data_IF_220552205869
#
_entry.id   IF_220552205869
#
_cell.length_a   1.000
_cell.length_b   1.000
_cell.length_c   1.000
_cell.angle_alpha   90.00
_cell.angle_beta   90.00
_cell.angle_gamma   90.00
#
_symmetry.space_group_name_H-M   'P 1'
#
loop_
_entity.id
_entity.type
_entity.pdbx_description
1 polymer ?
#
# COMPACT_ATOMS: atom_id res chain seq x y z
N UNK A 1 -23.36 -4.85 27.70
CA UNK A 1 -22.42 -4.73 26.51
C UNK A 1 -20.63 -5.04 27.44
N UNK A 2 -20.43 -5.28 27.07
CA UNK A 2 -18.82 -5.23 27.60
C UNK A 2 -18.31 -4.07 27.03
N UNK A 3 -17.60 -3.08 27.91
CA UNK A 3 -16.87 -1.75 26.97
C UNK A 3 -15.70 -2.38 25.96
N UNK A 4 -15.58 -1.68 24.74
CA UNK A 4 -14.25 -1.84 24.50
C UNK A 4 -13.21 -1.49 24.64
N UNK A 5 -11.66 -1.32 25.21
CA UNK A 5 -10.93 -1.05 26.03
C UNK A 5 -9.78 -1.00 24.94
N UNK A 6 -9.57 -0.10 24.16
CA UNK A 6 -8.46 -0.11 23.09
C UNK A 6 -7.23 0.03 23.38
N UNK A 7 -6.75 -1.09 23.05
CA UNK A 7 -5.21 -0.95 23.73
C UNK A 7 -4.19 -0.83 22.46
N UNK A 8 -3.36 0.57 22.75
CA UNK A 8 -2.78 1.20 21.97
C UNK A 8 -1.56 -0.16 21.53
N UNK A 9 -1.88 -0.64 19.91
CA UNK A 9 -0.29 -1.11 19.65
C UNK A 9 0.87 -0.41 19.55
N UNK A 10 1.68 -1.04 20.65
CA UNK A 10 2.97 0.32 20.69
C UNK A 10 3.64 -0.85 18.92
N UNK A 11 3.00 0.28 17.99
CA UNK A 11 4.01 0.13 16.90
C UNK A 11 5.59 0.30 17.31
N UNK A 12 6.81 0.21 16.84
CA UNK A 12 8.27 0.13 16.93
C UNK A 12 8.37 1.69 16.68
N UNK A 13 8.92 2.79 17.45
CA UNK A 13 9.83 3.62 17.17
C UNK A 13 10.50 3.64 15.50
N UNK A 14 10.00 4.58 14.88
CA UNK A 14 10.58 4.38 13.73
C UNK A 14 11.89 5.37 13.49
N UNK A 15 12.72 5.53 12.55
CA UNK A 15 13.08 3.93 11.99
C UNK A 15 13.11 2.70 12.50
N UNK A 16 12.89 1.76 12.37
CA UNK A 16 12.67 0.25 13.39
C UNK A 16 13.70 -0.60 11.82
N UNK A 17 14.30 -0.97 12.32
CA UNK A 17 15.43 -2.81 11.35
C UNK A 17 15.63 -3.55 12.34
N UNK A 18 15.14 -4.52 11.90
CA UNK A 18 15.22 -6.11 12.90
C UNK A 18 15.75 -7.51 11.44
N UNK A 19 17.01 -7.82 12.08
CA UNK A 19 17.43 -9.31 10.74
C UNK A 19 16.78 -10.35 11.30
N UNK A 20 16.33 -11.41 10.85
CA UNK A 20 15.87 -12.76 11.43
C UNK A 20 16.66 -13.13 10.40
N UNK A 21 17.75 -14.12 10.94
CA UNK A 21 18.74 -14.91 10.56
C UNK A 21 18.47 -16.24 9.81
N UNK A 22 18.58 -16.99 9.05
CA UNK A 22 18.00 -18.42 8.70
C UNK A 22 19.12 -18.97 7.84
N UNK A 23 19.66 -20.34 8.37
CA UNK A 23 20.50 -20.67 8.79
C UNK A 23 20.73 -21.36 6.94
N UNK A 24 19.58 -21.48 6.33
CA UNK A 24 19.30 -22.72 5.33
C UNK A 24 19.18 -21.59 4.40
N UNK A 25 19.02 -20.47 3.71
CA UNK A 25 18.54 -20.04 2.31
C UNK A 25 19.14 -18.95 2.13
N UNK A 26 19.46 -19.17 0.51
CA UNK A 26 20.37 -18.59 -0.65
C UNK A 26 19.54 -17.31 -1.01
N UNK A 27 18.58 -16.68 0.15
CA UNK A 27 17.91 -15.65 -0.77
C UNK A 27 16.84 -14.79 0.60
N UNK A 28 17.02 -13.68 0.39
CA UNK A 28 16.56 -12.27 1.17
C UNK A 28 15.53 -12.27 1.14
N UNK A 29 14.77 -11.68 2.10
CA UNK A 29 13.32 -11.43 1.90
C UNK A 29 13.17 -9.94 2.71
N UNK A 30 13.04 -8.63 1.69
CA UNK A 30 12.84 -7.52 2.27
C UNK A 30 11.46 -6.89 2.47
N UNK A 31 11.35 -6.91 3.39
CA UNK A 31 9.62 -6.22 4.18
C UNK A 31 10.32 -4.91 5.07
N UNK A 32 9.24 -4.01 3.68
CA UNK A 32 8.61 -2.70 4.11
C UNK A 32 7.62 -1.89 4.66
N UNK A 33 7.54 -2.15 5.82
CA UNK A 33 6.07 -1.42 6.42
C UNK A 33 6.19 -0.18 6.50
N UNK A 34 5.60 1.09 6.25
CA UNK A 34 5.11 2.31 6.52
C UNK A 34 3.55 2.18 7.26
N UNK A 35 3.80 3.06 8.27
CA UNK A 35 2.84 2.65 9.17
C UNK A 35 2.40 3.82 9.65
N UNK A 36 1.06 4.69 10.11
CA UNK A 36 0.64 5.40 11.06
C UNK A 36 -0.78 5.94 11.11
N UNK A 37 -1.55 6.79 11.42
CA UNK A 37 -2.53 7.28 11.61
C UNK A 37 -2.82 7.70 10.10
N UNK A 38 -3.87 7.77 9.73
CA UNK A 38 -4.64 8.52 8.61
C UNK A 38 -6.43 9.19 8.65
N UNK A 39 -6.60 9.89 7.69
CA UNK A 39 -7.89 10.36 7.86
C UNK A 39 -9.22 9.69 7.20
N UNK A 40 -9.95 8.90 8.06
CA UNK A 40 -10.83 8.26 7.42
C UNK A 40 -11.65 9.24 5.83
N UNK A 41 -11.81 8.20 5.01
CA UNK A 41 -13.18 8.73 4.12
C UNK A 41 -12.50 8.36 3.14
N UNK A 42 -13.71 8.25 1.94
CA UNK A 42 -13.41 7.28 0.41
C UNK A 42 -12.23 8.52 -0.10
N UNK A 43 -12.48 9.07 -0.33
CA UNK A 43 -11.43 10.42 -1.03
C UNK A 43 -9.84 9.57 -0.39
N UNK A 44 -10.04 9.34 0.79
CA UNK A 44 -8.34 9.06 1.32
C UNK A 44 -8.06 7.63 1.24
N UNK A 45 -9.24 6.60 1.05
CA UNK A 45 -9.21 5.68 0.84
C UNK A 45 -8.61 4.94 -0.53
N UNK A 46 -9.47 5.77 -1.40
CA UNK A 46 -9.19 5.47 -2.95
C UNK A 46 -8.02 6.09 -3.08
N UNK A 47 -7.44 7.20 -2.64
CA UNK A 47 -5.84 7.48 -2.58
C UNK A 47 -4.75 6.66 -2.45
N UNK A 48 -5.28 6.00 -1.04
CA UNK A 48 -3.90 5.06 -0.94
C UNK A 48 -4.16 3.99 -1.68
N UNK A 49 -5.14 3.35 -2.19
CA UNK A 49 -5.44 2.06 -3.08
C UNK A 49 -4.37 2.81 -4.44
N UNK A 50 -4.76 3.92 -4.85
CA UNK A 50 -4.21 3.65 -6.34
C UNK A 50 -2.77 4.18 -5.98
N UNK A 51 -2.07 4.40 -4.72
CA UNK A 51 -0.60 4.63 -4.33
C UNK A 51 0.11 3.01 -4.46
N UNK A 52 -0.72 2.40 -3.98
CA UNK A 52 -0.36 0.99 -4.01
C UNK A 52 -0.29 0.66 -4.98
N UNK A 53 -1.24 0.72 -6.00
CA UNK A 53 -1.07 0.16 -7.18
C UNK A 53 -0.17 0.81 -8.24
N UNK A 54 0.06 1.81 -8.20
CA UNK A 54 1.39 2.84 -8.39
C UNK A 54 2.45 2.35 -8.06
N UNK A 55 2.62 1.87 -6.77
CA UNK A 55 4.16 1.62 -6.15
C UNK A 55 4.42 -0.17 -7.18
N UNK A 56 3.16 -0.96 -6.75
CA UNK A 56 3.27 -2.19 -7.28
C UNK A 56 3.84 -2.26 -9.18
N UNK A 57 3.16 -1.36 -9.53
CA UNK A 57 3.98 -1.09 -11.25
C UNK A 57 5.13 -0.49 -11.02
N UNK A 58 5.58 0.35 -10.00
CA UNK A 58 7.10 0.17 -10.41
C UNK A 58 7.83 -0.54 -9.74
N UNK A 59 7.31 -1.29 -8.78
CA UNK A 59 8.28 -2.50 -8.33
C UNK A 59 8.61 -3.28 -9.71
N UNK A 60 7.37 -3.54 -10.25
CA UNK A 60 7.53 -4.53 -11.38
C UNK A 60 8.29 -4.41 -12.61
N UNK A 61 8.24 -3.06 -13.07
CA UNK A 61 8.91 -2.04 -14.02
C UNK A 61 10.38 -2.48 -13.97
N UNK A 62 10.37 -1.26 -12.84
CA UNK A 62 11.95 -1.32 -12.31
C UNK A 62 12.57 -3.21 -12.08
N UNK A 63 12.28 -3.84 -10.67
CA UNK A 63 13.07 -4.63 -10.09
C UNK A 63 12.95 -5.75 -11.17
N UNK A 64 12.03 -6.64 -11.45
CA UNK A 64 11.71 -7.13 -12.17
C UNK A 64 12.33 -7.15 -13.80
N UNK A 65 11.19 -6.48 -14.08
CA UNK A 65 11.76 -5.82 -15.93
C UNK A 65 12.86 -5.80 -16.75
N UNK A 66 13.27 -4.45 -15.66
CA UNK A 66 14.79 -3.44 -15.84
C UNK A 66 15.85 -4.16 -15.03
N UNK A 67 15.87 -4.67 -14.19
CA UNK A 67 17.03 -5.40 -13.42
C UNK A 67 17.14 -6.67 -13.25
N UNK A 68 15.87 -7.26 -13.57
CA UNK A 68 15.65 -8.94 -13.43
C UNK A 68 15.99 -9.30 -11.96
N UNK A 69 16.22 -8.56 -10.79
CA UNK A 69 17.08 -8.99 -9.87
C UNK A 69 15.95 -9.85 -8.60
N UNK A 70 14.45 -9.60 -9.00
CA UNK A 70 13.48 -10.18 -8.55
C UNK A 70 12.48 -10.58 -9.19
N UNK A 71 11.56 -12.14 -8.77
CA UNK A 71 10.26 -12.56 -9.35
C UNK A 71 9.38 -11.96 -9.31
N UNK A 72 8.78 -11.64 -8.03
CA UNK A 72 7.51 -11.32 -7.63
C UNK A 72 7.82 -10.24 -6.49
N UNK A 73 8.19 -9.08 -6.72
CA UNK A 73 8.20 -7.95 -5.69
C UNK A 73 6.22 -7.93 -5.77
N UNK A 74 6.23 -7.66 -3.87
CA UNK A 74 5.03 -7.15 -3.91
C UNK A 74 4.20 -5.91 -2.74
N UNK A 75 3.22 -5.70 -3.55
CA UNK A 75 2.84 -3.88 -2.82
C UNK A 75 1.34 -4.40 -2.09
N UNK A 76 1.17 -4.16 -0.81
CA UNK A 76 -0.24 -4.22 -0.36
C UNK A 76 -0.43 -3.14 0.73
N UNK A 77 -1.44 -3.16 0.82
CA UNK A 77 -1.91 -1.71 1.92
C UNK A 77 -3.19 -2.86 2.48
N UNK A 78 -2.85 -2.07 3.54
CA UNK A 78 -3.58 -2.50 5.38
C UNK A 78 -4.43 -1.12 5.40
N UNK A 79 -6.03 -0.83 5.61
CA UNK A 79 -6.35 0.90 6.32
C UNK A 79 -7.52 0.33 6.82
N UNK A 80 -7.81 0.72 8.37
CA UNK A 80 -8.89 0.53 8.45
C UNK A 80 -9.77 2.02 9.77
N UNK A 81 -10.42 2.17 9.13
CA UNK A 81 -10.93 3.50 9.99
C UNK A 81 -11.10 3.15 11.62
N UNK A 82 -11.72 1.97 11.92
CA UNK A 82 -12.06 1.96 13.45
C UNK A 82 -11.46 0.81 13.92
N UNK A 83 -11.26 0.00 14.48
CA UNK A 83 -11.58 1.54 16.01
C UNK A 83 -10.47 2.12 16.04
N UNK A 84 -9.18 2.62 15.38
CA UNK A 84 -8.16 3.51 15.55
C UNK A 84 -8.28 3.63 13.90
N UNK A 85 -7.97 4.83 13.02
CA UNK A 85 -7.66 4.85 12.10
C UNK A 85 -6.27 5.28 11.66
N UNK A 86 -6.01 3.81 10.92
CA UNK A 86 -4.56 3.63 11.21
C UNK A 86 -4.16 3.13 9.48
N UNK A 87 -2.81 3.01 9.22
CA UNK A 87 -3.07 2.46 7.68
C UNK A 87 -1.20 1.55 7.86
N UNK A 88 -1.32 0.79 6.50
CA UNK A 88 -0.31 -0.21 7.06
C UNK A 88 0.16 -0.28 5.39
N UNK A 89 1.02 0.25 5.03
CA UNK A 89 1.47 0.25 3.55
C UNK A 89 2.77 -1.08 3.40
N UNK A 90 2.21 -1.34 2.96
CA UNK A 90 3.80 -3.08 3.15
C UNK A 90 4.36 -3.33 1.29
N UNK A 91 6.11 -3.42 1.54
CA UNK A 91 6.60 -3.87 0.77
C UNK A 91 7.13 -4.96 1.07
N UNK A 92 6.94 -6.19 -0.01
CA UNK A 92 7.75 -7.93 -0.02
C UNK A 92 8.84 -7.97 -0.95
N UNK A 93 9.64 -7.83 -0.71
CA UNK A 93 10.72 -8.16 -2.04
C UNK A 93 11.33 -9.31 -1.42
N UNK A 94 10.63 -10.43 -2.36
CA UNK A 94 12.14 -11.71 -2.65
C UNK A 94 12.94 -12.06 -3.14
N UNK A 95 14.71 -12.10 -3.42
CA UNK A 95 15.35 -12.24 -3.84
C UNK A 95 16.67 -12.53 -3.07
N UNK A 96 17.36 -13.18 -4.43
CA UNK A 96 19.12 -13.52 -3.74
C UNK A 96 19.47 -12.62 -3.20
N UNK A 97 20.62 -12.87 -2.23
CA UNK A 97 21.42 -12.35 -1.35
C UNK A 97 22.31 -11.48 -1.96
N UNK A 98 22.63 -11.89 -3.24
CA UNK A 98 23.73 -10.68 -3.99
C UNK A 98 23.53 -9.40 -4.39
N UNK A 99 21.74 -9.80 -4.42
CA UNK A 99 21.13 -8.68 -5.45
C UNK A 99 20.71 -7.75 -4.21
N UNK A 100 20.58 -7.93 -2.94
CA UNK A 100 20.40 -7.15 -1.66
C UNK A 100 20.15 -5.36 -1.80
N UNK A 101 21.33 -5.02 -1.89
CA UNK A 101 22.08 -3.76 -1.63
C UNK A 101 21.58 -3.07 -2.83
N UNK A 102 21.37 -3.76 -4.18
CA UNK A 102 21.19 -3.03 -5.15
C UNK A 102 19.38 -3.20 -5.09
N UNK A 103 18.86 -4.06 -4.50
CA UNK A 103 17.35 -3.96 -4.45
C UNK A 103 16.97 -3.10 -3.54
N UNK A 104 17.99 -2.21 -2.80
CA UNK A 104 17.81 -1.50 -1.30
C UNK A 104 17.85 -0.01 -2.25
N UNK A 105 19.03 0.01 -3.25
CA UNK A 105 18.73 1.17 -4.16
C UNK A 105 17.87 1.77 -5.34
N UNK A 106 17.47 0.63 -5.61
CA UNK A 106 16.66 0.87 -6.38
C UNK A 106 15.41 1.42 -5.71
N UNK A 107 14.52 0.80 -4.49
CA UNK A 107 13.72 0.78 -3.49
C UNK A 107 13.93 2.43 -3.56
N UNK A 108 14.83 2.72 -3.07
CA UNK A 108 15.16 4.27 -2.22
C UNK A 108 14.76 5.55 -3.33
N UNK A 109 15.26 5.20 -4.52
CA UNK A 109 14.90 5.56 -6.04
C UNK A 109 13.85 5.49 -6.56
N UNK A 110 12.97 4.55 -6.48
CA UNK A 110 11.67 4.29 -6.85
C UNK A 110 10.70 5.75 -5.57
N UNK A 111 11.15 5.17 -4.61
CA UNK A 111 10.37 6.17 -3.62
C UNK A 111 10.82 7.64 -3.67
N UNK A 112 11.69 7.74 -4.09
CA UNK A 112 12.22 9.36 -4.15
C UNK A 112 11.65 9.70 -5.63
N UNK A 113 11.65 9.19 -6.14
CA UNK A 113 10.97 9.40 -7.44
C UNK A 113 9.69 9.78 -7.12
N UNK A 114 8.43 9.15 -6.81
CA UNK A 114 6.99 8.69 -6.21
C UNK A 114 7.04 10.08 -5.40
N UNK A 115 7.87 10.31 -4.40
CA UNK A 115 7.85 11.64 -3.68
C UNK A 115 8.07 12.82 -4.14
N UNK A 116 8.87 12.96 -5.15
CA UNK A 116 9.33 14.26 -5.86
C UNK A 116 8.50 14.72 -6.94
N UNK A 117 8.09 13.43 -7.61
CA UNK A 117 8.03 13.73 -9.51
C UNK A 117 6.12 12.69 -9.44
N UNK A 118 5.31 13.85 -10.37
CA UNK A 118 4.57 13.32 -10.45
C UNK A 118 4.37 11.87 -11.90
N UNK A 119 3.37 10.99 -11.52
CA UNK A 119 3.27 10.27 -12.67
C UNK A 119 2.35 10.61 -13.26
N UNK A 120 2.69 9.92 -14.85
CA UNK A 120 1.50 10.80 -16.08
C UNK A 120 0.01 10.52 -15.96
N UNK A 121 -0.40 11.38 -16.26
CA UNK A 121 -1.97 11.65 -16.64
C UNK A 121 -2.64 10.12 -17.10
N UNK A 122 -1.85 8.82 -18.20
CA UNK A 122 -2.03 8.22 -18.83
C UNK A 122 -2.06 7.10 -17.29
N UNK A 123 -1.22 7.17 -17.09
CA UNK A 123 -0.76 6.25 -16.33
C UNK A 123 -2.20 6.28 -14.83
N UNK A 124 -2.09 7.09 -14.23
CA UNK A 124 -3.18 7.28 -13.56
C UNK A 124 -4.86 7.34 -13.83
N UNK A 125 -5.07 7.71 -15.12
CA UNK A 125 -6.42 7.46 -16.06
C UNK A 125 -6.82 5.90 -16.11
N UNK A 126 -5.34 4.68 -16.88
CA UNK A 126 -5.60 3.83 -16.77
C UNK A 126 -6.24 2.66 -14.93
N UNK A 127 -5.27 3.52 -13.79
CA UNK A 127 -5.70 3.03 -12.81
C UNK A 127 -6.98 2.95 -12.17
N UNK A 128 -7.40 4.43 -12.30
CA UNK A 128 -8.92 4.59 -12.38
C UNK A 128 -10.01 3.73 -12.98
N UNK A 129 -9.61 3.62 -14.37
CA UNK A 129 -10.96 2.69 -15.11
C UNK A 129 -10.73 1.45 -14.90
N UNK A 130 -9.27 0.67 -14.08
CA UNK A 130 -9.40 -0.79 -13.45
C UNK A 130 -10.64 -0.33 -12.13
N UNK A 131 -10.25 0.89 -11.73
CA UNK A 131 -11.01 0.66 -10.47
C UNK A 131 -12.36 1.00 -10.61
N UNK A 132 -13.22 1.43 -11.69
CA UNK A 132 -14.31 1.33 -11.97
C UNK A 132 -14.88 0.48 -13.05
N UNK A 133 -14.08 -0.68 -13.35
CA UNK A 133 -14.80 -2.00 -14.11
C UNK A 133 -14.77 -3.03 -13.26
N UNK A 134 -13.50 -2.95 -12.00
CA UNK A 134 -13.82 -3.24 -10.66
C UNK A 134 -14.87 -3.08 -9.85
N UNK A 135 -15.45 -2.06 -9.42
CA UNK A 135 -16.72 -1.57 -8.92
C UNK A 135 -17.68 -2.00 -9.69
N UNK A 136 -17.90 -1.72 -10.73
CA UNK A 136 -18.96 -2.40 -11.80
C UNK A 136 -19.33 -3.70 -11.27
N UNK A 137 -18.28 -4.72 -11.54
CA UNK A 137 -18.17 -6.46 -11.78
C UNK A 137 -19.05 -6.93 -10.11
N UNK A 138 -18.20 -5.69 -9.05
CA UNK A 138 -19.04 -6.32 -7.45
C UNK A 138 -20.28 -6.22 -7.90
N UNK A 139 -20.90 -5.04 -8.20
CA UNK A 139 -22.38 -4.61 -8.24
C UNK A 139 -23.23 -5.42 -9.44
N UNK A 140 -22.48 -6.36 -10.83
CA UNK A 140 -23.42 -7.08 -11.25
C UNK A 140 -23.51 -8.46 -10.72
N UNK A 141 -23.22 -9.04 -9.38
CA UNK A 141 -23.23 -10.16 -9.01
C UNK A 141 -24.12 -9.69 -7.57
N UNK A 142 -25.77 -9.96 -8.27
CA UNK A 142 -26.36 -9.82 -7.39
C UNK A 142 -26.65 -10.34 -6.06
N UNK A 143 -25.65 -11.11 -5.58
CA UNK A 143 -25.50 -12.08 -4.36
C UNK A 143 -25.69 -11.27 -3.01
N UNK A 144 -26.31 -11.21 -2.09
CA UNK A 144 -26.12 -10.77 -0.74
C UNK A 144 -25.01 -10.91 0.06
N UNK A 145 -23.59 -12.01 -0.39
CA UNK A 145 -22.53 -12.15 0.17
C UNK A 145 -21.77 -10.29 -0.19
N UNK A 146 -22.05 -10.56 -1.32
CA UNK A 146 -21.60 -9.35 -2.12
C UNK A 146 -21.77 -7.46 -1.66
N UNK A 147 -22.87 -7.77 -1.30
CA UNK A 147 -23.56 -6.70 -0.32
C UNK A 147 -23.17 -6.54 0.77
N UNK A 148 -22.73 -7.37 1.73
CA UNK A 148 -22.55 -8.03 3.38
C UNK A 148 -20.63 -7.25 3.22
N UNK A 149 -20.06 -7.74 2.36
CA UNK A 149 -18.62 -7.53 2.27
C UNK A 149 -18.37 -5.97 1.94
N UNK A 150 -19.45 -5.15 0.79
CA UNK A 150 -19.38 -3.42 0.79
C UNK A 150 -19.85 -3.04 1.72
N UNK A 151 -20.73 -3.40 2.64
CA UNK A 151 -21.40 -3.02 3.47
C UNK A 151 -20.12 -2.85 5.28
N UNK A 152 -19.75 -4.10 5.31
CA UNK A 152 -18.39 -4.32 6.02
C UNK A 152 -17.19 -3.61 5.67
N UNK A 153 -16.85 -3.33 4.69
CA UNK A 153 -15.92 -2.23 4.07
C UNK A 153 -16.22 -0.76 4.43
N UNK A 154 -17.36 -0.44 4.28
CA UNK A 154 -17.50 0.90 4.49
C UNK A 154 -17.72 1.35 5.74
N UNK A 155 -18.19 0.39 6.98
CA UNK A 155 -18.23 0.81 8.18
C UNK A 155 -16.59 0.07 8.61
N UNK A 156 -15.71 -0.32 8.48
CA UNK A 156 -14.35 -0.43 8.92
C UNK A 156 -13.43 0.57 8.46
N UNK A 157 -14.01 1.18 7.53
CA UNK A 157 -13.15 2.50 6.47
C UNK A 157 -13.59 3.95 7.25
N UNK A 158 -15.03 4.31 7.71
CA UNK A 158 -15.32 4.65 8.15
C UNK A 158 -16.15 5.95 7.23
N UNK A 159 -16.67 5.01 6.46
CA UNK A 159 -17.20 5.84 4.94
C UNK A 159 -18.78 4.88 5.20
N UNK A 160 -19.48 6.21 4.62
CA UNK A 160 -20.61 6.40 4.34
C UNK A 160 -21.21 5.64 2.71
N UNK A 161 -23.11 5.40 3.11
CA UNK A 161 -23.54 4.91 1.81
C UNK A 161 -23.40 6.38 0.84
N UNK A 162 -23.56 7.18 1.12
CA UNK A 162 -23.45 8.24 0.13
C UNK A 162 -21.92 8.05 -0.46
N UNK A 163 -21.04 8.11 0.28
CA UNK A 163 -19.83 7.79 -0.34
C UNK A 163 -19.69 6.63 -1.30
N UNK A 164 -20.01 5.63 -1.13
CA UNK A 164 -20.31 4.20 -2.17
C UNK A 164 -21.20 4.92 -3.34
N UNK A 165 -21.91 5.54 -3.33
CA UNK A 165 -22.55 6.42 -4.71
C UNK A 165 -21.71 7.58 -5.12
N UNK A 166 -21.32 8.33 -3.85
CA UNK A 166 -20.31 9.25 -4.67
C UNK A 166 -18.77 8.57 -5.02
N UNK A 167 -18.39 7.74 -5.09
CA UNK A 167 -17.25 6.29 -5.46
C UNK A 167 -16.59 7.48 -6.99
N UNK A 168 -17.39 7.34 -8.50
CA UNK A 168 -16.81 7.17 -9.03
C UNK A 168 -16.44 8.90 -9.69
N UNK A 169 -16.73 9.50 -8.86
CA UNK A 169 -17.23 11.24 -9.31
C UNK A 169 -15.56 11.42 -8.16
N UNK A 170 -15.90 11.04 -6.53
CA UNK A 170 -14.19 10.84 -6.01
C UNK A 170 -13.04 10.91 -6.64
N UNK A 171 -13.15 9.55 -7.19
CA UNK A 171 -12.18 8.40 -8.04
C UNK A 171 -11.51 9.54 -9.31
N UNK A 172 -12.73 10.30 -9.80
CA UNK A 172 -12.50 11.11 -10.98
C UNK A 172 -11.63 12.40 -10.89
N UNK A 173 -11.83 12.86 -9.82
CA UNK A 173 -11.26 14.04 -8.93
C UNK A 173 -9.67 14.05 -8.37
N UNK A 174 -9.23 12.48 -7.75
CA UNK A 174 -8.26 12.63 -7.60
C UNK A 174 -6.97 13.15 -8.53
N UNK A 175 -6.09 13.86 -8.48
CA UNK A 175 -4.97 14.36 -9.44
C UNK A 175 -3.27 13.51 -9.31
N UNK A 176 -3.21 13.62 -10.21
CA UNK A 176 -1.39 13.17 -10.31
C UNK A 176 -0.46 13.45 -8.97
N UNK A 177 -0.66 15.03 -8.37
CA UNK A 177 0.15 15.82 -7.82
C UNK A 177 -0.97 14.90 -5.95
N UNK A 178 -1.94 14.62 -5.93
CA UNK A 178 -2.31 14.09 -4.79
C UNK A 178 -2.10 12.85 -4.23
N UNK A 179 -1.34 12.04 -5.66
CA UNK A 179 -0.60 10.96 -5.54
C UNK A 179 0.82 11.11 -5.18
N UNK A 180 1.38 12.23 -5.45
CA UNK A 180 2.91 12.61 -5.07
C UNK A 180 2.85 12.90 -3.81
N UNK A 181 1.87 13.87 -3.01
CA UNK A 181 1.59 14.39 -2.32
C UNK A 181 1.34 12.92 -1.02
N UNK A 182 0.56 11.87 -1.45
CA UNK A 182 0.28 11.00 -0.32
C UNK A 182 1.32 10.03 -0.70
N UNK A 183 2.35 9.84 -1.28
CA UNK A 183 4.06 9.44 -1.18
C UNK A 183 4.51 10.05 0.08
N UNK A 184 4.20 11.48 -0.10
CA UNK A 184 5.12 12.75 0.88
C UNK A 184 4.82 12.11 2.12
N UNK A 185 3.49 12.11 1.93
CA UNK A 185 2.72 11.86 3.49
C UNK A 185 2.62 10.18 4.59
N UNK A 186 2.44 9.26 3.60
CA UNK A 186 2.32 8.25 3.77
C UNK A 186 3.80 6.99 3.54
N UNK A 187 4.43 7.45 2.96
CA UNK A 187 5.69 6.98 2.65
C UNK A 187 7.02 7.49 3.08
N UNK A 188 7.08 7.34 4.76
CA UNK A 188 8.22 8.34 5.29
C UNK A 188 9.29 7.42 5.59
N UNK A 189 10.73 8.02 5.47
CA UNK A 189 11.55 6.47 6.44
C UNK A 189 11.59 6.95 7.47
N UNK A 190 10.84 8.10 8.53
CA UNK A 190 10.37 7.78 9.96
C UNK A 190 9.22 6.75 10.58
N UNK A 191 8.62 6.63 9.35
CA UNK A 191 7.89 5.52 9.72
C UNK A 191 7.74 3.82 8.99
N UNK A 192 8.94 4.16 8.55
CA UNK A 192 9.29 2.23 8.08
C UNK A 192 9.57 1.66 9.16
N UNK A 193 9.24 0.12 9.12
CA UNK A 193 9.87 -0.62 9.88
C UNK A 193 10.19 -1.62 8.87
N UNK A 194 11.78 -2.03 8.91
CA UNK A 194 12.18 -2.70 7.69
C UNK A 194 12.73 -4.14 8.52
N UNK A 195 12.42 -5.32 8.07
CA UNK A 195 12.35 -6.66 8.50
C UNK A 195 13.29 -7.46 7.36
N UNK A 196 14.51 -7.67 7.96
CA UNK A 196 15.08 -9.14 6.92
C UNK A 196 14.92 -9.88 7.41
N UNK A 197 14.48 -10.74 6.26
CA UNK A 197 14.72 -12.63 6.82
C UNK A 197 16.23 -13.06 5.68
N UNK A 198 16.97 -13.78 6.25
CA UNK A 198 17.72 -14.13 5.55
C UNK A 198 19.75 -14.11 6.14
N UNK A 199 20.48 -14.35 5.60
CA UNK A 199 21.55 -14.33 5.78
C UNK A 199 22.21 -12.99 5.78
N UNK A 200 22.00 -12.39 6.82
CA UNK A 200 22.82 -10.73 7.25
C UNK A 200 24.48 -10.47 6.28
N UNK A 201 24.84 -11.33 6.51
CA UNK A 201 26.23 -11.56 5.92
C UNK A 201 26.47 -12.41 5.07
#
# INVERSE_FOLDING_TARGET
>A
MTRFEDKPSNMPKSPYKEAFENDVETQTVLNYIYSGNYKPGLRQSLMLKLMRDVMQNRLLSILREKMNIVYSPYADLYYAGVPQAKYNFWLEIALKNENRDKAIQALDGIIKELQTSRISEGELNKLKMSFLVTKRKSLSDDAPAEWKNILTTLLQNGESLEDFDNYSNCLKSITTEDIRKGFEEYVRPERVALLYKGNPF
#
